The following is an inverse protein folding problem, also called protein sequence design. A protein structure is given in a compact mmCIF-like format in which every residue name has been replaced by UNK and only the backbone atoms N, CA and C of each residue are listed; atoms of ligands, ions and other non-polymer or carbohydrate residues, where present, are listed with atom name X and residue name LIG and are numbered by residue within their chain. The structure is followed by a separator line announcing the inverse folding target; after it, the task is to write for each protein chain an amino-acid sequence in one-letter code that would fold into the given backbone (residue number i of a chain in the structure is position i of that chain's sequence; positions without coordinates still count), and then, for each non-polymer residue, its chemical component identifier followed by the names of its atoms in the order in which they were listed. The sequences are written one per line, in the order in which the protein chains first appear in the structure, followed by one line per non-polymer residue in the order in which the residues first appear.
data_IF_591506595909
#
_entry.id   IF_591506595909
#
_cell.length_a   1.000
_cell.length_b   1.000
_cell.length_c   1.000
_cell.angle_alpha   90.00
_cell.angle_beta   90.00
_cell.angle_gamma   90.00
#
_symmetry.space_group_name_H-M   'P 1'
#
loop_
_entity.id
_entity.type
_entity.pdbx_description
1 polymer ?
#
# COMPACT_ATOMS: atom_id res chain seq x y z
N UNK A 1 15.03 -30.56 -28.92
CA UNK A 1 14.00 -30.91 -28.61
C UNK A 1 13.52 -30.50 -27.19
N UNK A 2 14.55 -31.29 -26.40
CA UNK A 2 14.52 -31.75 -24.50
C UNK A 2 14.73 -30.45 -23.98
N UNK A 3 15.53 -29.67 -24.34
CA UNK A 3 16.38 -28.57 -23.59
C UNK A 3 14.94 -27.12 -23.44
N UNK A 4 14.04 -27.08 -24.41
CA UNK A 4 12.87 -26.44 -24.88
C UNK A 4 11.96 -26.87 -23.75
N UNK A 5 11.28 -27.82 -23.95
CA UNK A 5 10.64 -28.56 -22.22
C UNK A 5 11.17 -28.39 -21.07
N UNK A 6 12.39 -28.46 -21.08
CA UNK A 6 13.04 -28.21 -19.38
C UNK A 6 13.09 -27.01 -18.94
N UNK A 7 12.97 -25.85 -20.31
CA UNK A 7 13.47 -24.54 -19.96
C UNK A 7 11.56 -23.91 -19.43
N UNK A 8 10.71 -24.49 -20.40
CA UNK A 8 9.34 -24.09 -20.36
C UNK A 8 8.61 -24.53 -18.65
N UNK A 9 9.37 -25.86 -18.57
CA UNK A 9 9.02 -26.52 -17.21
C UNK A 9 9.64 -25.56 -15.79
N UNK A 10 10.68 -25.72 -15.77
CA UNK A 10 11.34 -25.17 -14.93
C UNK A 10 10.74 -23.60 -14.83
N UNK A 11 10.78 -22.60 -15.81
CA UNK A 11 10.00 -21.54 -15.83
C UNK A 11 8.70 -21.32 -14.79
N UNK A 12 7.70 -22.32 -15.50
CA UNK A 12 6.57 -22.47 -14.83
C UNK A 12 6.64 -23.20 -13.73
N UNK A 13 7.55 -23.75 -13.19
CA UNK A 13 7.32 -24.08 -11.45
C UNK A 13 8.51 -22.96 -10.71
N UNK A 14 8.88 -22.34 -11.14
CA UNK A 14 9.00 -20.96 -9.99
C UNK A 14 8.66 -20.14 -10.02
N UNK A 15 7.39 -19.59 -10.83
CA UNK A 15 6.88 -18.60 -11.25
C UNK A 15 5.38 -19.15 -9.92
N UNK A 16 5.60 -20.43 -10.34
CA UNK A 16 4.14 -21.26 -9.34
C UNK A 16 4.71 -20.73 -8.01
N UNK A 17 6.04 -21.36 -7.42
CA UNK A 17 6.47 -21.63 -6.57
C UNK A 17 6.63 -20.30 -5.80
N UNK A 18 7.37 -19.22 -6.30
CA UNK A 18 7.25 -17.37 -6.07
C UNK A 18 5.11 -16.76 -5.83
N UNK A 19 5.13 -17.13 -7.21
CA UNK A 19 3.80 -16.48 -7.03
C UNK A 19 2.72 -17.05 -5.51
N UNK A 20 3.07 -18.27 -5.67
CA UNK A 20 2.20 -18.84 -4.50
C UNK A 20 2.43 -18.29 -3.11
N UNK A 21 4.20 -18.13 -2.93
CA UNK A 21 4.73 -17.73 -1.36
C UNK A 21 4.20 -16.55 -1.48
N UNK A 22 4.50 -15.67 -2.22
CA UNK A 22 4.71 -14.05 -2.44
C UNK A 22 3.05 -14.04 -1.92
N UNK A 23 1.71 -14.14 -2.51
CA UNK A 23 0.49 -14.38 -2.98
C UNK A 23 0.00 -14.50 -1.21
N UNK A 24 0.90 -15.90 -0.85
CA UNK A 24 0.47 -16.07 0.66
C UNK A 24 0.57 -15.67 2.00
N UNK A 25 1.85 -14.63 1.67
CA UNK A 25 2.27 -13.96 2.57
C UNK A 25 1.39 -12.57 2.36
N UNK A 26 1.12 -11.93 0.94
CA UNK A 26 0.42 -10.79 1.31
C UNK A 26 -0.93 -11.15 1.76
N UNK A 27 -1.80 -12.05 1.53
CA UNK A 27 -2.90 -12.41 2.43
C UNK A 27 -2.66 -12.29 4.00
N UNK A 28 -1.28 -13.17 4.30
CA UNK A 28 -1.22 -13.34 5.82
C UNK A 28 -0.62 -11.86 6.36
N UNK A 29 -0.20 -10.95 5.85
CA UNK A 29 -0.07 -10.21 6.22
C UNK A 29 -0.56 -8.79 5.73
N UNK A 30 -2.06 -8.78 5.64
CA UNK A 30 -3.21 -7.84 4.95
C UNK A 30 -3.13 -7.30 6.75
N UNK A 31 -3.42 -5.85 6.96
CA UNK A 31 -2.90 -5.34 7.77
C UNK A 31 -4.24 -4.52 7.77
N UNK A 32 -5.32 -4.86 9.02
CA UNK A 32 -6.48 -4.45 9.42
C UNK A 32 -6.86 -2.65 8.99
N UNK A 33 -7.07 -2.37 8.14
CA UNK A 33 -7.53 -0.58 7.79
C UNK A 33 -8.47 -0.20 8.42
N UNK A 34 -8.20 0.93 9.81
CA UNK A 34 -9.49 1.83 10.49
C UNK A 34 -10.35 2.28 9.62
N UNK A 35 -11.71 1.94 9.42
CA UNK A 35 -12.33 2.61 8.67
C UNK A 35 -12.37 4.15 8.52
N UNK A 36 -12.31 4.80 9.30
CA UNK A 36 -11.79 6.54 9.73
C UNK A 36 -10.64 6.60 8.57
N UNK A 37 -9.64 5.82 8.75
CA UNK A 37 -8.57 6.36 7.98
C UNK A 37 -8.25 6.26 6.45
N UNK A 38 -9.47 5.16 6.34
CA UNK A 38 -9.44 5.19 5.03
C UNK A 38 -10.05 6.31 3.91
N UNK A 39 -11.40 6.73 5.00
CA UNK A 39 -11.91 7.91 4.26
C UNK A 39 -11.31 9.15 4.39
N UNK A 40 -10.57 9.41 5.42
CA UNK A 40 -9.78 10.34 5.39
C UNK A 40 -8.59 10.18 4.44
N UNK A 41 -8.04 9.36 4.11
CA UNK A 41 -7.40 8.91 3.29
C UNK A 41 -7.20 9.13 1.66
N UNK A 42 -9.46 8.60 1.38
CA UNK A 42 -9.87 9.25 0.27
C UNK A 42 -10.48 10.55 0.14
N UNK A 43 -10.10 11.34 1.02
CA UNK A 43 -10.41 12.82 1.18
C UNK A 43 -8.93 13.96 0.51
N UNK A 44 -7.76 12.93 1.10
CA UNK A 44 -6.56 13.30 1.08
C UNK A 44 -6.25 13.25 -0.73
N UNK A 45 -5.26 14.06 -1.38
CA UNK A 45 -5.03 14.12 -2.64
C UNK A 45 -4.37 13.11 -3.14
N UNK A 46 -3.73 11.76 -2.13
CA UNK A 46 -3.48 10.69 -3.06
C UNK A 46 -1.92 11.22 -3.96
N UNK A 47 -1.44 12.20 -3.16
CA UNK A 47 -0.10 12.84 -4.15
C UNK A 47 0.95 12.16 -3.55
N UNK A 48 1.49 11.40 -2.49
CA UNK A 48 2.22 11.26 -2.18
C UNK A 48 3.58 12.54 -1.80
N UNK A 49 3.25 13.53 -1.55
CA UNK A 49 4.46 14.45 -1.95
C UNK A 49 5.46 14.74 -0.60
N UNK A 50 5.05 14.36 0.81
CA UNK A 50 5.62 14.70 1.95
C UNK A 50 5.82 15.76 2.56
N UNK A 51 5.15 17.01 2.05
CA UNK A 51 4.99 18.20 2.26
C UNK A 51 4.33 18.43 3.58
N UNK A 52 3.88 17.72 4.38
CA UNK A 52 2.67 17.90 5.55
C UNK A 52 4.11 17.24 6.34
N UNK A 53 5.13 16.75 6.65
CA UNK A 53 5.75 16.40 7.36
C UNK A 53 5.94 14.46 7.92
N UNK A 54 4.83 14.04 6.43
CA UNK A 54 4.58 12.82 7.12
C UNK A 54 5.15 11.88 5.81
N UNK A 55 5.62 10.93 6.01
CA UNK A 55 5.88 10.20 4.35
C UNK A 55 5.29 9.88 3.35
N UNK A 56 3.89 9.89 3.52
CA UNK A 56 2.72 10.14 2.90
C UNK A 56 1.29 10.05 3.02
N UNK A 57 -0.11 10.22 2.45
CA UNK A 57 -0.90 10.13 2.81
C UNK A 57 -1.87 9.49 3.71
N UNK A 58 -1.74 8.12 3.82
CA UNK A 58 -2.20 7.30 4.77
C UNK A 58 -1.53 7.42 5.93
N UNK A 59 -0.23 7.14 6.53
CA UNK A 59 0.32 7.49 7.86
C UNK A 59 -0.15 9.59 7.91
N UNK A 60 -0.49 10.26 7.12
CA UNK A 60 -1.36 11.08 7.61
C UNK A 60 -2.69 11.10 8.05
N UNK A 61 -3.17 10.53 7.36
CA UNK A 61 -4.55 10.04 7.22
C UNK A 61 -4.83 9.08 8.84
N UNK A 62 -4.05 7.97 9.19
CA UNK A 62 -3.74 7.65 10.50
C UNK A 62 -3.24 9.27 11.74
N UNK A 63 -2.47 9.85 11.56
CA UNK A 63 -1.82 10.78 12.36
C UNK A 63 -3.06 11.54 12.66
N UNK A 64 -4.37 12.05 11.75
CA UNK A 64 -5.52 12.73 11.77
C UNK A 64 -6.17 12.11 13.08
N UNK A 65 -6.47 10.58 12.47
CA UNK A 65 -7.83 10.01 13.52
C UNK A 65 -6.92 9.25 14.36
N UNK A 66 -5.81 8.71 14.55
CA UNK A 66 -5.60 8.29 16.02
C UNK A 66 -5.16 9.52 16.72
N UNK A 67 -4.26 10.61 16.27
CA UNK A 67 -3.13 11.24 16.95
C UNK A 67 -4.33 12.73 17.19
N UNK A 68 -5.15 13.06 16.82
CA UNK A 68 -5.13 14.21 16.40
C UNK A 68 -5.36 15.25 15.47
N UNK A 69 -3.93 15.34 14.84
CA UNK A 69 -3.27 16.16 13.81
C UNK A 69 -4.00 16.96 13.48
N UNK A 70 -3.73 18.29 13.17
CA UNK A 70 -4.74 19.67 12.05
C UNK A 70 -4.19 18.64 10.81
N UNK A 71 -5.80 18.72 10.36
CA UNK A 71 -6.26 18.69 8.93
C UNK A 71 -5.58 19.56 7.75
N UNK A 72 -4.89 20.84 8.43
CA UNK A 72 -4.66 21.86 7.58
C UNK A 72 -3.09 21.48 7.33
N UNK A 73 -2.57 20.79 7.71
CA UNK A 73 -0.99 20.41 6.99
C UNK A 73 -0.49 20.47 6.05
N UNK A 74 -1.81 19.90 5.36
CA UNK A 74 -1.05 18.91 3.64
C UNK A 74 -1.86 20.70 3.18
N UNK A 75 -0.96 21.30 2.14
CA UNK A 75 -1.17 22.39 1.43
C UNK A 75 -2.40 22.31 0.34
N UNK A 76 -2.96 20.91 -0.07
CA UNK A 76 -3.93 20.95 -1.15
C UNK A 76 -4.93 20.13 -0.08
N UNK A 77 -5.03 20.10 1.22
CA UNK A 77 -6.54 19.62 1.84
C UNK A 77 -7.01 20.62 2.35
N UNK A 78 -6.08 22.10 2.82
CA UNK A 78 -6.24 23.22 3.58
C UNK A 78 -7.29 24.30 3.26
N UNK A 79 -8.08 23.35 2.21
CA UNK A 79 -9.39 24.59 1.71
C UNK A 79 -10.81 23.83 2.38
N UNK A 80 -10.30 22.71 3.53
CA UNK A 80 -11.57 22.70 4.17
C UNK A 80 -11.95 23.23 5.19
#
# INVERSE_FOLDING_TARGET
MNAIWIAVAAVSLLGLAFGAILGYASRRFAVEDDPVVEKIDEILPQSQCGQCGYPGCRPYAEAISCNGEKINRCAQVAKL
#
